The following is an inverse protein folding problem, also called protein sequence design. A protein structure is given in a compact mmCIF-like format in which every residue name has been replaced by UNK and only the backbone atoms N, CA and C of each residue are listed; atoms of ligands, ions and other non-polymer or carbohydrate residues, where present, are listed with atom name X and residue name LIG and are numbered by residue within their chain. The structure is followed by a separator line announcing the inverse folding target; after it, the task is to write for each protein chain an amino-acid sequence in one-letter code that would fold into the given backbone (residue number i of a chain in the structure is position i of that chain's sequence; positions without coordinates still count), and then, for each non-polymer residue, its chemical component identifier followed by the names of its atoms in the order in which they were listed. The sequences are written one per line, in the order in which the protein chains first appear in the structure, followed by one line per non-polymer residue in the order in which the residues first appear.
data_IF_733732245038
#
_entry.id   IF_733732245038
#
_cell.length_a   1.000
_cell.length_b   1.000
_cell.length_c   1.000
_cell.angle_alpha   90.00
_cell.angle_beta   90.00
_cell.angle_gamma   90.00
#
_symmetry.space_group_name_H-M   'P 1'
#
loop_
_entity.id
_entity.type
_entity.pdbx_description
1 polymer ?
#
# COMPACT_ATOMS: atom_id res chain seq x y z
N UNK A 1 6.48 -31.52 7.67
CA UNK A 1 6.53 -30.55 7.12
C UNK A 1 5.01 -29.57 7.53
N UNK A 2 4.74 -28.39 7.57
CA UNK A 2 3.62 -28.00 8.30
C UNK A 2 3.50 -26.48 7.34
N UNK A 3 2.88 -26.17 6.43
CA UNK A 3 2.39 -24.99 5.66
C UNK A 3 2.11 -23.96 6.58
N UNK A 4 2.86 -23.06 6.33
CA UNK A 4 2.05 -21.91 6.64
C UNK A 4 1.08 -21.37 5.83
N UNK A 5 -0.66 -21.39 5.81
CA UNK A 5 -1.39 -20.60 5.28
C UNK A 5 -0.93 -19.12 5.19
N UNK A 6 -0.60 -18.53 4.01
CA UNK A 6 -0.45 -17.20 3.50
C UNK A 6 -1.83 -16.35 3.89
N UNK A 7 -2.25 -16.45 5.16
CA UNK A 7 -3.31 -15.20 5.32
C UNK A 7 -3.06 -14.09 5.09
N UNK A 8 -3.66 -13.85 3.62
CA UNK A 8 -4.34 -12.63 2.63
C UNK A 8 -5.26 -12.11 3.98
N UNK A 9 -4.54 -11.52 4.64
CA UNK A 9 -5.22 -10.45 5.95
C UNK A 9 -5.85 -9.60 5.28
N UNK A 10 -7.40 -9.91 5.76
CA UNK A 10 -8.54 -8.44 4.61
C UNK A 10 -7.69 -7.50 5.77
N UNK A 11 -7.78 -6.52 4.28
CA UNK A 11 -7.26 -5.13 4.10
C UNK A 11 -8.36 -4.59 5.18
N UNK A 12 -7.75 -4.74 6.53
CA UNK A 12 -8.54 -3.67 7.39
C UNK A 12 -8.17 -2.35 7.09
N UNK A 13 -8.88 -1.46 6.72
CA UNK A 13 -8.96 -0.20 6.35
C UNK A 13 -8.91 0.51 8.48
N UNK A 14 -7.11 0.60 8.98
CA UNK A 14 -7.13 0.55 9.96
C UNK A 14 -7.56 2.28 9.42
N UNK A 15 -8.27 3.05 10.81
CA UNK A 15 -8.65 4.22 11.16
C UNK A 15 -7.28 5.12 10.76
N UNK A 16 -6.18 4.77 11.41
CA UNK A 16 -4.57 5.51 10.63
C UNK A 16 -4.59 5.63 9.39
N UNK A 17 -4.90 4.94 8.26
CA UNK A 17 -4.95 4.82 6.72
C UNK A 17 -5.77 5.58 5.73
N UNK A 18 -7.03 5.91 6.99
CA UNK A 18 -7.79 6.81 6.46
C UNK A 18 -7.66 8.56 5.85
N UNK A 19 -8.10 8.08 5.13
CA UNK A 19 -7.22 9.58 3.90
C UNK A 19 -5.98 9.29 3.06
N UNK A 20 -5.11 8.22 3.31
CA UNK A 20 -4.28 8.15 2.46
C UNK A 20 -4.04 6.57 1.57
N UNK A 21 -3.53 7.52 0.20
CA UNK A 21 -3.83 6.89 -1.15
C UNK A 21 -2.83 5.77 -1.32
N UNK A 22 -3.02 3.87 -0.91
CA UNK A 22 -2.58 3.24 -1.63
C UNK A 22 -1.72 2.98 -3.07
N UNK A 23 -0.27 3.20 -2.45
CA UNK A 23 0.91 3.05 -4.20
C UNK A 23 1.38 2.00 -3.99
N UNK A 24 1.84 1.39 -5.24
CA UNK A 24 2.87 -0.09 -5.43
C UNK A 24 3.72 0.64 -6.25
N UNK A 25 4.87 -0.24 -6.11
CA UNK A 25 6.02 -0.44 -6.75
C UNK A 25 6.45 -1.48 -7.05
N UNK A 26 6.57 -2.21 -7.77
CA UNK A 26 7.27 -3.35 -7.97
C UNK A 26 6.51 -4.51 -7.09
N UNK A 27 7.35 -4.45 -6.25
CA UNK A 27 6.60 -5.86 -5.16
C UNK A 27 6.26 -5.42 -4.01
N UNK A 28 6.55 -3.84 -3.44
CA UNK A 28 6.48 -2.91 -2.74
C UNK A 28 5.00 -2.14 -2.55
N UNK A 29 4.02 -2.28 -1.52
CA UNK A 29 3.07 -1.36 -1.18
C UNK A 29 3.48 -0.48 -0.10
N UNK A 30 2.62 0.72 -0.37
CA UNK A 30 2.34 1.81 0.75
C UNK A 30 1.54 2.66 0.35
N UNK A 31 1.04 3.12 1.99
CA UNK A 31 0.22 4.30 2.41
C UNK A 31 0.65 5.78 2.12
N UNK A 32 0.39 6.13 1.19
CA UNK A 32 0.81 7.81 1.58
C UNK A 32 -0.01 8.65 1.33
N UNK A 33 0.05 9.74 1.88
CA UNK A 33 -0.49 11.60 1.93
C UNK A 33 -0.72 11.85 0.48
N UNK A 34 -2.00 12.12 -0.05
CA UNK A 34 -2.20 12.55 -1.11
C UNK A 34 -1.45 13.74 -2.06
N UNK A 35 -0.80 15.02 -0.98
CA UNK A 35 -0.13 15.78 -0.84
C UNK A 35 1.56 15.29 -1.76
N UNK A 36 1.59 13.97 -0.97
CA UNK A 36 2.72 13.20 -1.67
C UNK A 36 3.07 12.30 -2.74
N UNK A 37 1.80 12.14 -3.43
CA UNK A 37 1.23 11.51 -4.00
C UNK A 37 2.38 12.10 -5.69
N UNK A 38 2.59 12.89 -5.96
CA UNK A 38 2.98 13.40 -7.05
C UNK A 38 4.39 13.25 -6.85
N UNK A 39 4.96 13.41 -6.01
CA UNK A 39 6.49 12.99 -6.19
C UNK A 39 6.31 11.58 -5.99
N UNK A 40 5.75 10.47 -5.28
CA UNK A 40 5.88 9.05 -5.18
C UNK A 40 5.60 8.57 -6.95
N UNK A 41 4.50 9.57 -7.94
CA UNK A 41 4.57 9.20 -8.95
C UNK A 41 5.69 9.70 -9.89
N UNK A 42 6.37 10.67 -9.35
CA UNK A 42 7.54 10.78 -10.22
C UNK A 42 8.83 9.89 -9.64
N UNK A 43 8.62 9.51 -8.86
CA UNK A 43 9.54 8.27 -8.30
C UNK A 43 9.37 6.71 -8.99
N UNK A 44 8.28 6.80 -9.93
CA UNK A 44 7.68 5.41 -10.14
C UNK A 44 6.61 4.82 -9.91
N UNK A 45 6.21 5.43 -8.62
CA UNK A 45 5.56 4.60 -7.53
C UNK A 45 3.54 4.58 -8.65
N UNK A 46 2.51 3.93 -8.34
CA UNK A 46 1.47 3.60 -9.30
C UNK A 46 0.79 3.63 -7.92
N UNK A 47 -0.68 4.64 -7.83
CA UNK A 47 -1.95 4.07 -7.64
C UNK A 47 -2.29 2.38 -7.62
N UNK A 48 -2.45 1.93 -6.56
CA UNK A 48 -2.35 0.44 -6.73
C UNK A 48 -4.29 -0.05 -5.85
#
# INVERSE_FOLDING_TARGET
MAGRPKAEKPQQQDEDTAGLIKVAKGSEELYVHPSALAEHKRLGWQEA
#
